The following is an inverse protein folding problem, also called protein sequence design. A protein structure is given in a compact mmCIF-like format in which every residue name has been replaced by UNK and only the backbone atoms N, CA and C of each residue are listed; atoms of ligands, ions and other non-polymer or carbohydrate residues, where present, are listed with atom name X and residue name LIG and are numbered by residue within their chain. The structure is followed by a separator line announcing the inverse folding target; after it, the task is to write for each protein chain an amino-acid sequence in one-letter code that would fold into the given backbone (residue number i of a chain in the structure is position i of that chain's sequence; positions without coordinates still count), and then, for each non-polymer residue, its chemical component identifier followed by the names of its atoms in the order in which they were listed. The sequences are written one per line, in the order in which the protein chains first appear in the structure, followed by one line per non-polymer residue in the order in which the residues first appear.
data_IF_261736837003
#
_entry.id   IF_261736837003
#
_cell.length_a   1.000
_cell.length_b   1.000
_cell.length_c   1.000
_cell.angle_alpha   90.00
_cell.angle_beta   90.00
_cell.angle_gamma   90.00
#
_symmetry.space_group_name_H-M   'P 1'
#
loop_
_entity.id
_entity.type
_entity.pdbx_description
1 polymer ?
#
# COMPACT_ATOMS: atom_id res chain seq x y z
N UNK A 1 -18.73 -12.63 -19.27
CA UNK A 1 -18.85 -13.53 -18.29
C UNK A 1 -17.41 -14.66 -18.09
N UNK A 2 -16.28 -14.36 -18.78
CA UNK A 2 -15.03 -15.20 -19.46
C UNK A 2 -13.69 -14.89 -17.92
N UNK A 3 -14.02 -13.43 -17.67
CA UNK A 3 -12.76 -13.11 -17.18
C UNK A 3 -13.28 -13.61 -15.71
N UNK A 4 -13.89 -13.72 -15.05
CA UNK A 4 -13.96 -14.29 -14.00
C UNK A 4 -12.92 -15.99 -13.19
N UNK A 5 -12.85 -16.78 -13.86
CA UNK A 5 -11.75 -17.97 -13.98
C UNK A 5 -10.93 -17.66 -13.49
N UNK A 6 -9.84 -16.61 -13.80
CA UNK A 6 -8.70 -16.05 -13.75
C UNK A 6 -8.46 -15.58 -12.27
N UNK A 7 -9.74 -15.10 -11.51
CA UNK A 7 -9.45 -14.39 -10.21
C UNK A 7 -9.07 -15.56 -9.03
N UNK A 8 -8.61 -17.01 -9.50
CA UNK A 8 -8.17 -17.88 -8.31
C UNK A 8 -7.13 -18.04 -8.18
N UNK A 9 -5.99 -17.17 -8.81
CA UNK A 9 -4.69 -17.16 -9.03
C UNK A 9 -4.60 -15.76 -8.12
N UNK A 10 -3.90 -15.60 -7.31
CA UNK A 10 -3.54 -13.99 -6.45
C UNK A 10 -2.61 -13.10 -7.01
N UNK A 11 -1.74 -13.78 -7.63
CA UNK A 11 -0.83 -13.12 -9.16
C UNK A 11 -1.53 -12.62 -9.90
N UNK A 12 -2.38 -13.12 -10.96
CA UNK A 12 -3.46 -13.29 -11.77
C UNK A 12 -4.13 -12.14 -11.66
N UNK A 13 -5.17 -12.48 -10.55
CA UNK A 13 -6.22 -11.85 -10.11
C UNK A 13 -5.85 -10.18 -10.12
N UNK A 14 -4.38 -9.81 -9.43
CA UNK A 14 -4.27 -8.27 -9.39
C UNK A 14 -4.24 -7.86 -10.84
N UNK A 15 -3.49 -8.46 -11.90
CA UNK A 15 -3.04 -7.58 -13.25
C UNK A 15 -4.73 -7.47 -13.65
N UNK A 16 -5.60 -8.51 -13.76
CA UNK A 16 -6.83 -8.40 -14.15
C UNK A 16 -7.86 -7.34 -13.44
N UNK A 17 -7.87 -7.27 -12.30
CA UNK A 17 -8.22 -6.07 -11.70
C UNK A 17 -7.84 -4.42 -12.30
N UNK A 18 -6.48 -4.06 -12.40
CA UNK A 18 -5.93 -3.28 -12.71
C UNK A 18 -5.89 -3.13 -14.15
N UNK A 19 -6.50 -3.81 -14.96
CA UNK A 19 -6.75 -4.08 -16.68
C UNK A 19 -8.13 -3.53 -17.16
N UNK A 20 -9.16 -3.94 -15.99
CA UNK A 20 -10.39 -3.74 -15.85
C UNK A 20 -10.79 -2.79 -15.12
N UNK A 21 -9.71 -1.79 -14.72
CA UNK A 21 -10.06 -0.60 -14.05
C UNK A 21 -9.33 0.66 -14.97
N UNK A 22 -8.50 0.17 -15.86
CA UNK A 22 -7.53 1.40 -17.12
C UNK A 22 -8.98 0.85 -18.01
N UNK A 23 -9.74 -0.14 -18.41
CA UNK A 23 -10.39 -0.40 -19.60
C UNK A 23 -11.56 0.44 -19.30
N UNK A 24 -12.27 0.30 -17.57
CA UNK A 24 -13.46 1.20 -17.59
C UNK A 24 -13.20 2.45 -16.96
N UNK A 25 -12.43 3.03 -16.75
CA UNK A 25 -12.27 4.52 -16.32
C UNK A 25 -11.64 5.37 -17.22
N UNK A 26 -10.57 4.82 -18.21
CA UNK A 26 -9.56 5.39 -19.54
C UNK A 26 -10.26 5.02 -20.71
N UNK A 27 -10.44 4.19 -20.86
CA UNK A 27 -10.95 3.52 -22.32
C UNK A 27 -12.47 4.20 -22.91
N UNK A 28 -13.44 4.47 -21.85
CA UNK A 28 -14.47 4.84 -22.47
C UNK A 28 -14.43 5.98 -22.80
N UNK A 29 -13.96 6.78 -22.35
CA UNK A 29 -13.64 8.23 -22.47
C UNK A 29 -12.81 8.94 -23.68
N UNK A 30 -12.10 7.71 -23.93
CA UNK A 30 -10.99 8.05 -24.78
C UNK A 30 -12.15 7.35 -26.01
N UNK A 31 -12.72 6.37 -26.17
CA UNK A 31 -13.24 5.47 -27.19
C UNK A 31 -14.27 6.72 -27.58
N UNK A 32 -15.36 6.90 -26.69
CA UNK A 32 -16.27 8.14 -26.76
C UNK A 32 -15.49 9.61 -27.47
N UNK A 33 -14.32 9.52 -27.27
CA UNK A 33 -13.43 11.36 -28.29
C UNK A 33 -12.98 10.20 -29.38
N UNK A 34 -12.74 9.19 -29.61
CA UNK A 34 -12.56 8.78 -30.44
C UNK A 34 -13.36 9.06 -31.80
N UNK A 35 -14.73 8.17 -31.43
CA UNK A 35 -15.83 7.78 -32.44
C UNK A 35 -16.33 9.24 -32.55
N UNK A 36 -15.99 10.30 -32.02
CA UNK A 36 -16.58 11.78 -32.08
C UNK A 36 -15.68 12.54 -33.24
N UNK A 37 -14.41 12.01 -32.83
CA UNK A 37 -13.14 12.53 -34.15
C UNK A 37 -13.70 11.82 -35.02
N UNK A 38 -13.91 10.44 -35.23
CA UNK A 38 -14.62 9.73 -36.53
C UNK A 38 -15.83 10.01 -37.43
N UNK A 39 -16.43 10.85 -36.20
CA UNK A 39 -17.45 11.37 -37.41
C UNK A 39 -17.40 12.60 -38.04
N UNK A 40 -16.35 13.59 -36.98
CA UNK A 40 -15.72 14.68 -37.63
C UNK A 40 -15.28 14.59 -39.18
N UNK A 41 -14.18 13.83 -38.98
CA UNK A 41 -13.71 13.45 -40.40
C UNK A 41 -14.28 12.29 -41.13
N UNK A 42 -15.05 11.52 -40.93
CA UNK A 42 -16.16 11.19 -41.87
C UNK A 42 -16.87 11.88 -42.90
N UNK A 43 -17.46 13.23 -41.77
CA UNK A 43 -18.08 13.97 -42.90
C UNK A 43 -17.14 14.95 -43.49
N UNK A 44 -16.52 15.35 -43.13
CA UNK A 44 -15.07 15.77 -43.70
C UNK A 44 -15.11 15.50 -45.38
N UNK A 45 -14.67 13.84 -44.61
CA UNK A 45 -14.45 13.05 -46.59
C UNK A 45 -15.17 13.31 -47.52
N UNK A 46 -16.59 12.74 -46.82
CA UNK A 46 -17.93 12.77 -47.50
C UNK A 46 -18.37 13.93 -47.82
N UNK A 47 -17.86 15.48 -47.72
CA UNK A 47 -18.30 16.23 -48.07
C UNK A 47 -17.17 16.90 -48.81
N UNK A 48 -15.51 16.28 -49.50
CA UNK A 48 -15.16 16.59 -49.99
C UNK A 48 -15.21 15.60 -51.32
N UNK A 49 -15.54 14.72 -50.74
CA UNK A 49 -15.56 13.35 -52.20
C UNK A 49 -16.82 13.38 -52.71
N UNK A 50 -16.71 13.43 -53.67
CA UNK A 50 -18.24 14.12 -54.51
C UNK A 50 -19.12 12.87 -54.67
N UNK A 51 -18.87 11.85 -55.03
CA UNK A 51 -18.92 10.32 -55.50
C UNK A 51 -19.09 9.47 -54.55
N UNK A 52 -18.53 9.61 -53.38
CA UNK A 52 -18.50 8.57 -52.32
C UNK A 52 -19.54 8.07 -51.40
N UNK A 53 -20.25 6.95 -51.30
CA UNK A 53 -21.31 6.34 -50.55
C UNK A 53 -20.84 7.15 -48.99
N UNK A 54 -21.58 7.55 -48.28
CA UNK A 54 -21.75 7.35 -46.79
C UNK A 54 -21.11 6.08 -46.13
N UNK A 55 -21.68 4.95 -46.58
CA UNK A 55 -21.07 3.86 -46.08
C UNK A 55 -19.97 3.47 -46.27
N UNK A 56 -19.05 3.62 -47.42
CA UNK A 56 -17.56 3.95 -47.87
C UNK A 56 -17.21 4.85 -47.28
N UNK A 57 -17.12 5.68 -46.66
CA UNK A 57 -17.02 6.90 -46.19
C UNK A 57 -16.49 6.80 -44.16
N UNK A 58 -17.51 5.70 -43.99
CA UNK A 58 -17.68 5.39 -42.08
C UNK A 58 -16.29 4.02 -42.71
N UNK A 59 -16.35 3.36 -43.39
CA UNK A 59 -15.79 2.44 -43.53
C UNK A 59 -14.34 2.43 -43.38
N UNK A 60 -13.92 3.44 -44.13
CA UNK A 60 -12.70 3.53 -45.12
C UNK A 60 -12.17 4.41 -43.71
N UNK A 61 -12.87 5.33 -43.35
CA UNK A 61 -12.19 6.43 -41.72
C UNK A 61 -11.89 5.16 -40.82
N UNK A 62 -12.76 4.36 -40.27
CA UNK A 62 -12.47 3.21 -39.43
C UNK A 62 -11.02 2.29 -39.61
N UNK A 63 -11.57 1.92 -41.05
CA UNK A 63 -10.26 1.05 -41.16
C UNK A 63 -9.11 2.17 -41.06
N UNK A 64 -8.98 3.63 -41.47
CA UNK A 64 -7.96 4.65 -41.49
C UNK A 64 -7.50 4.36 -39.72
N UNK A 65 -8.39 4.38 -38.52
CA UNK A 65 -8.44 4.22 -37.39
C UNK A 65 -6.99 2.57 -36.79
N UNK A 66 -7.27 1.90 -37.73
CA UNK A 66 -6.42 0.55 -37.55
C UNK A 66 -4.76 0.61 -38.44
N UNK A 67 -4.92 1.59 -39.23
CA UNK A 67 -3.47 1.80 -39.66
C UNK A 67 -3.66 1.40 -41.31
N UNK A 68 -5.07 0.96 -41.66
CA UNK A 68 -5.18 0.37 -43.19
C UNK A 68 -5.60 1.78 -43.90
N UNK A 69 -4.60 2.52 -44.84
CA UNK A 69 -4.45 3.91 -45.49
C UNK A 69 -4.90 3.62 -46.79
N UNK A 70 -6.36 3.48 -47.55
CA UNK A 70 -6.69 3.43 -48.87
C UNK A 70 -7.09 4.43 -49.40
N UNK A 71 -6.35 5.83 -49.35
CA UNK A 71 -6.66 7.13 -50.14
C UNK A 71 -7.36 7.15 -51.07
N UNK A 72 -7.35 6.46 -52.37
CA UNK A 72 -7.32 5.80 -53.50
C UNK A 72 -8.77 5.71 -53.77
N UNK A 73 -9.26 5.34 -52.66
CA UNK A 73 -11.25 5.54 -52.07
C UNK A 73 -11.82 6.21 -52.21
N UNK A 74 -11.01 7.30 -51.70
CA UNK A 74 -11.93 8.72 -52.01
C UNK A 74 -11.52 9.57 -52.66
N UNK A 75 -10.72 9.10 -54.01
CA UNK A 75 -10.30 9.88 -55.04
C UNK A 75 -10.61 8.94 -56.72
N UNK A 76 -11.42 9.57 -57.47
CA UNK A 76 -11.72 9.40 -59.05
C UNK A 76 -10.50 9.77 -59.66
N UNK A 77 -10.31 9.09 -60.86
CA UNK A 77 -9.63 9.94 -61.88
C UNK A 77 -10.01 11.50 -62.21
N UNK A 78 -11.29 11.51 -62.05
CA UNK A 78 -11.66 13.06 -62.15
C UNK A 78 -11.14 14.28 -61.35
N UNK A 79 -10.73 13.36 -60.09
CA UNK A 79 -10.22 14.31 -58.87
C UNK A 79 -8.82 15.16 -58.90
N UNK A 80 -9.19 15.89 -60.07
CA UNK A 80 -7.81 17.03 -60.41
C UNK A 80 -8.16 18.13 -60.03
N UNK A 81 -7.33 19.02 -59.26
CA UNK A 81 -7.48 20.20 -58.47
C UNK A 81 -7.04 20.80 -56.97
N UNK A 82 -7.55 21.33 -56.58
CA UNK A 82 -7.45 22.06 -55.07
C UNK A 82 -8.30 21.07 -53.87
N UNK A 83 -8.97 20.10 -54.71
CA UNK A 83 -9.50 19.31 -53.75
C UNK A 83 -8.75 18.01 -52.79
N UNK A 84 -7.56 17.63 -54.00
CA UNK A 84 -6.80 16.30 -53.96
C UNK A 84 -5.43 16.38 -52.61
N UNK A 85 -4.96 18.08 -52.63
CA UNK A 85 -4.21 18.25 -51.49
C UNK A 85 -4.92 18.88 -50.25
N UNK A 86 -6.28 19.16 -50.46
CA UNK A 86 -7.08 19.66 -49.20
C UNK A 86 -7.39 18.36 -48.60
N UNK A 87 -7.60 17.12 -49.40
CA UNK A 87 -8.31 15.68 -48.76
C UNK A 87 -7.14 15.03 -47.90
N UNK A 88 -5.41 15.34 -48.53
CA UNK A 88 -4.34 14.57 -48.06
C UNK A 88 -4.19 15.10 -47.01
N UNK A 89 -4.07 17.02 -46.93
CA UNK A 89 -3.97 17.59 -45.39
C UNK A 89 -5.00 17.15 -44.41
N UNK A 90 -6.02 16.93 -44.63
CA UNK A 90 -7.08 16.35 -43.63
C UNK A 90 -6.92 14.72 -43.16
N UNK A 91 -6.23 13.85 -44.36
CA UNK A 91 -5.95 12.59 -43.91
C UNK A 91 -4.76 12.79 -43.09
N UNK A 92 -3.66 13.31 -43.36
CA UNK A 92 -2.22 13.30 -42.56
C UNK A 92 -2.99 13.22 -40.83
N UNK A 93 -3.49 15.18 -41.37
CA UNK A 93 -4.43 15.36 -39.57
C UNK A 93 -4.88 14.24 -39.22
N UNK A 94 -5.84 13.69 -39.22
CA UNK A 94 -6.42 12.29 -39.23
C UNK A 94 -5.11 11.58 -38.18
N UNK A 95 -4.58 10.93 -38.86
CA UNK A 95 -3.30 10.71 -39.05
C UNK A 95 -2.62 10.96 -37.57
N UNK A 96 -2.49 11.89 -37.70
CA UNK A 96 -1.38 12.63 -36.71
C UNK A 96 -2.45 12.81 -35.08
N UNK A 97 -3.56 12.77 -35.72
CA UNK A 97 -4.64 12.99 -34.10
C UNK A 97 -4.81 11.81 -33.53
N UNK A 98 -4.92 11.42 -34.19
CA UNK A 98 -4.76 9.01 -34.09
C UNK A 98 -3.57 8.68 -32.97
N UNK A 99 -2.87 8.76 -33.53
CA UNK A 99 -1.21 8.96 -33.15
C UNK A 99 -0.98 9.60 -31.71
N UNK A 100 -1.34 10.92 -31.58
CA UNK A 100 -1.66 11.53 -30.48
C UNK A 100 -2.59 11.12 -29.41
N UNK A 101 -3.58 10.50 -29.68
CA UNK A 101 -4.32 9.79 -28.98
C UNK A 101 -4.20 8.58 -28.35
N UNK A 102 -3.86 7.74 -29.33
CA UNK A 102 -3.49 6.41 -29.20
C UNK A 102 -2.07 6.38 -28.02
N UNK A 103 -1.01 7.49 -28.47
CA UNK A 103 0.03 7.61 -27.83
C UNK A 103 -0.53 8.38 -25.94
N UNK A 104 -1.23 9.04 -25.85
CA UNK A 104 -1.67 9.52 -24.50
C UNK A 104 -2.41 8.52 -24.08
N UNK A 105 -3.09 7.29 -24.69
CA UNK A 105 -3.92 6.34 -23.99
C UNK A 105 -2.61 5.35 -23.55
N UNK A 106 -1.82 5.22 -24.29
CA UNK A 106 -0.27 4.20 -23.92
C UNK A 106 0.18 4.80 -22.68
N UNK A 107 0.42 6.69 -22.44
CA UNK A 107 0.86 6.88 -21.77
C UNK A 107 0.30 7.09 -20.30
N UNK A 108 -1.12 7.23 -20.20
CA UNK A 108 -2.30 6.93 -18.89
C UNK A 108 -1.87 5.12 -18.50
N UNK A 109 -1.79 4.45 -19.45
CA UNK A 109 -1.52 3.20 -19.22
C UNK A 109 -0.11 2.97 -18.68
N UNK A 110 1.23 3.05 -19.24
CA UNK A 110 2.36 2.93 -18.42
C UNK A 110 2.69 3.59 -17.06
N UNK A 111 1.58 4.59 -17.09
CA UNK A 111 1.59 5.67 -15.96
C UNK A 111 1.09 5.27 -14.63
N UNK A 112 -0.02 4.28 -14.86
CA UNK A 112 -0.98 3.64 -13.92
C UNK A 112 0.20 2.47 -13.54
N UNK A 113 1.04 1.69 -14.42
CA UNK A 113 1.33 0.48 -14.15
C UNK A 113 2.89 0.88 -13.64
N UNK A 114 3.36 2.31 -13.87
CA UNK A 114 4.30 2.50 -12.88
C UNK A 114 4.45 2.68 -11.63
N UNK A 115 3.38 3.56 -11.51
CA UNK A 115 2.63 3.61 -10.34
C UNK A 115 2.35 2.97 -9.15
N UNK A 116 1.90 1.83 -9.84
CA UNK A 116 1.55 0.43 -9.01
C UNK A 116 3.25 -0.01 -8.70
N UNK A 117 3.89 -0.69 -9.53
CA UNK A 117 5.16 -1.01 -9.24
C UNK A 117 5.85 -0.27 -8.43
N UNK A 118 6.05 1.00 -8.34
CA UNK A 118 6.49 1.71 -7.19
C UNK A 118 6.36 1.94 -6.06
N UNK A 119 4.72 1.01 -5.78
CA UNK A 119 4.52 1.26 -4.38
C UNK A 119 4.74 -0.08 -3.96
N UNK A 120 4.56 -0.74 -4.20
CA UNK A 120 5.28 -2.12 -4.05
C UNK A 120 7.15 -2.52 -3.86
N UNK A 121 7.57 -1.69 -4.72
CA UNK A 121 8.70 -1.70 -5.07
C UNK A 121 9.59 -1.88 -3.57
N UNK A 122 8.76 -0.59 -2.74
CA UNK A 122 9.68 -0.64 -1.46
C UNK A 122 9.61 -1.52 -0.79
N UNK A 123 8.68 -1.91 -0.70
CA UNK A 123 7.53 -2.96 0.68
C UNK A 123 8.34 -4.32 0.18
N UNK A 124 8.26 -5.06 -1.41
CA UNK A 124 9.20 -5.90 -2.18
C UNK A 124 10.77 -5.91 -1.57
N UNK A 125 11.19 -4.58 -1.86
CA UNK A 125 12.71 -4.30 -1.92
C UNK A 125 13.16 -4.72 -0.04
N UNK A 126 12.74 -4.12 0.79
CA UNK A 126 12.65 -4.58 2.25
C UNK A 126 12.10 -5.70 2.73
N UNK A 127 11.23 -6.32 2.33
CA UNK A 127 11.38 -8.11 2.00
C UNK A 127 12.23 -8.51 1.49
N UNK A 128 12.57 -8.36 0.77
CA UNK A 128 13.83 -9.17 0.02
C UNK A 128 14.89 -8.85 0.83
N UNK A 129 15.41 -7.86 1.54
CA UNK A 129 16.71 -7.68 1.95
C UNK A 129 16.56 -8.09 3.27
N UNK A 130 15.07 -8.53 3.96
CA UNK A 130 15.00 -9.38 5.26
C UNK A 130 15.10 -10.58 4.45
N UNK A 131 14.41 -10.96 3.77
CA UNK A 131 14.56 -12.79 3.26
C UNK A 131 16.04 -13.27 3.29
N UNK A 132 16.76 -11.99 2.53
CA UNK A 132 18.29 -12.35 2.27
C UNK A 132 18.82 -12.47 3.54
N UNK A 133 18.99 -11.55 4.64
CA UNK A 133 19.53 -11.30 5.88
C UNK A 133 18.86 -12.37 6.81
N UNK A 134 18.10 -13.12 6.54
CA UNK A 134 17.26 -14.86 7.21
C UNK A 134 18.13 -15.98 6.87
N UNK A 135 18.54 -15.88 5.35
CA UNK A 135 18.97 -17.01 4.77
C UNK A 135 20.56 -17.04 4.98
N UNK A 136 21.16 -15.44 5.31
CA UNK A 136 22.27 -15.14 5.46
C UNK A 136 22.45 -16.30 6.74
N UNK A 137 21.56 -16.02 7.77
CA UNK A 137 21.63 -16.14 9.25
C UNK A 137 21.33 -17.69 9.49
N UNK A 138 20.63 -18.24 8.57
CA UNK A 138 20.18 -19.74 8.63
C UNK A 138 22.27 -20.57 8.57
N UNK A 139 22.93 -20.06 7.90
CA UNK A 139 24.26 -20.24 7.12
C UNK A 139 24.85 -20.06 8.22
N UNK A 140 24.99 -19.49 9.18
CA UNK A 140 26.25 -19.01 10.28
C UNK A 140 26.18 -19.95 11.50
N UNK A 141 27.41 -20.31 12.24
CA UNK A 141 27.41 -21.39 13.30
C UNK A 141 27.02 -20.57 14.73
N UNK A 142 26.74 -21.44 15.06
CA UNK A 142 25.78 -20.46 16.59
C UNK A 142 26.42 -19.65 17.44
N UNK A 143 27.80 -19.75 17.04
CA UNK A 143 28.69 -18.83 18.28
C UNK A 143 28.38 -17.60 17.76
N UNK A 144 28.59 -17.33 15.88
CA UNK A 144 28.38 -16.09 15.59
C UNK A 144 27.40 -15.38 16.06
N UNK A 145 25.91 -16.28 16.02
CA UNK A 145 24.53 -15.54 15.90
C UNK A 145 24.88 -15.41 17.46
N UNK A 146 24.97 -16.13 18.31
CA UNK A 146 24.92 -15.30 19.89
C UNK A 146 25.49 -13.77 19.83
N UNK A 147 26.78 -13.53 19.23
CA UNK A 147 27.42 -12.80 19.26
C UNK A 147 26.54 -11.25 18.32
N UNK A 148 26.19 -12.09 17.18
CA UNK A 148 24.74 -10.57 16.22
C UNK A 148 23.84 -10.18 17.55
N UNK A 149 22.76 -11.12 17.84
CA UNK A 149 21.54 -10.94 18.59
C UNK A 149 22.45 -10.05 20.03
N UNK A 150 23.45 -10.25 20.75
CA UNK A 150 24.43 -9.50 21.53
C UNK A 150 23.99 -7.60 21.13
N UNK A 151 25.07 -7.73 19.80
CA UNK A 151 25.44 -6.60 18.83
C UNK A 151 24.36 -5.55 18.15
N UNK A 152 23.11 -6.21 18.04
CA UNK A 152 21.69 -6.02 17.71
C UNK A 152 20.83 -5.36 18.66
N UNK A 153 20.62 -5.28 19.64
CA UNK A 153 19.61 -4.81 20.83
C UNK A 153 19.93 -3.82 20.57
N UNK A 154 18.83 -2.81 20.11
CA UNK A 154 18.51 -1.35 20.07
C UNK A 154 17.35 -1.15 20.83
N UNK A 155 17.96 -0.20 21.73
CA UNK A 155 16.80 0.40 22.63
C UNK A 155 15.84 2.04 22.17
N UNK A 156 14.90 1.40 21.48
CA UNK A 156 14.07 2.73 21.16
C UNK A 156 13.55 3.75 22.66
N UNK A 157 14.17 4.88 22.32
CA UNK A 157 13.86 5.96 23.24
C UNK A 157 12.77 6.93 22.68
N UNK A 158 11.44 7.39 22.85
CA UNK A 158 10.45 7.96 22.62
C UNK A 158 11.00 9.89 23.03
N UNK A 159 11.31 10.55 22.11
CA UNK A 159 11.53 11.59 22.73
C UNK A 159 10.69 12.94 22.41
N UNK A 160 10.18 13.13 23.81
CA UNK A 160 9.33 14.81 23.40
C UNK A 160 9.58 15.47 22.70
N UNK A 161 9.31 15.38 21.19
CA UNK A 161 9.52 16.87 20.61
C UNK A 161 8.59 17.86 21.37
N UNK A 162 9.35 19.08 21.96
CA UNK A 162 8.82 20.15 22.37
C UNK A 162 8.96 21.38 20.63
N UNK A 163 7.64 21.27 20.62
CA UNK A 163 6.98 22.04 19.45
C UNK A 163 7.29 23.65 20.02
N UNK A 164 8.49 23.64 19.48
CA UNK A 164 9.18 25.02 19.52
C UNK A 164 8.94 25.73 17.79
N UNK A 165 7.83 26.39 17.65
CA UNK A 165 7.37 27.25 16.63
C UNK A 165 8.09 26.97 14.95
N UNK A 166 7.71 26.02 14.64
CA UNK A 166 8.22 25.48 13.41
C UNK A 166 7.60 26.93 12.18
N UNK A 167 8.26 27.71 12.14
CA UNK A 167 8.39 28.12 11.02
C UNK A 167 8.06 27.42 9.56
N UNK A 168 6.88 27.71 9.25
CA UNK A 168 6.83 26.68 7.88
C UNK A 168 7.13 27.33 6.41
N UNK A 169 8.48 26.83 6.53
CA UNK A 169 9.42 26.82 5.25
C UNK A 169 10.10 25.85 4.79
N UNK A 170 9.08 24.30 4.78
CA UNK A 170 9.56 23.88 3.73
C UNK A 170 8.58 22.37 3.34
N UNK A 171 7.83 22.70 2.15
CA UNK A 171 7.47 21.82 1.60
C UNK A 171 8.14 20.73 0.92
N UNK A 172 7.37 19.43 1.24
CA UNK A 172 8.32 18.40 0.78
C UNK A 172 7.22 17.13 1.01
N UNK A 173 6.13 17.20 -0.44
CA UNK A 173 6.03 15.56 -1.10
C UNK A 173 5.04 15.04 -0.05
N UNK A 174 3.47 15.24 -0.11
CA UNK A 174 2.44 14.74 0.02
C UNK A 174 2.31 13.37 -0.49
N UNK A 175 1.59 12.58 0.49
CA UNK A 175 1.05 11.19 0.04
C UNK A 175 1.20 10.06 1.41
N UNK A 176 0.19 9.50 2.43
CA UNK A 176 -1.03 9.86 2.09
C UNK A 176 -1.90 8.86 3.82
N UNK A 177 -2.39 9.66 4.12
CA UNK A 177 -3.46 8.68 5.15
C UNK A 177 -4.58 9.89 6.28
N UNK A 178 -5.17 10.28 5.20
CA UNK A 178 -6.86 10.57 5.26
C UNK A 178 -6.93 10.24 7.03
N UNK A 179 -7.49 10.98 7.78
CA UNK A 179 -8.78 11.23 9.03
C UNK A 179 -8.72 12.29 9.72
N UNK A 180 -9.62 12.46 10.15
CA UNK A 180 -10.39 13.49 10.91
C UNK A 180 -9.74 15.05 10.54
N UNK A 181 -10.29 15.81 10.36
CA UNK A 181 -10.92 16.44 11.49
C UNK A 181 -10.33 17.45 12.82
N UNK A 182 -10.10 18.03 12.69
CA UNK A 182 -9.59 18.94 14.10
C UNK A 182 -10.71 18.78 15.20
N UNK A 183 -10.28 17.28 15.51
CA UNK A 183 -11.15 16.79 16.74
C UNK A 183 -10.48 17.41 18.03
N UNK A 184 -10.87 18.51 18.65
CA UNK A 184 -10.27 19.11 19.87
C UNK A 184 -9.35 18.88 20.77
N UNK A 185 -7.86 19.35 20.12
CA UNK A 185 -6.66 18.84 20.93
C UNK A 185 -7.03 19.24 22.22
N UNK A 186 -7.69 19.97 22.91
CA UNK A 186 -8.49 20.36 23.99
C UNK A 186 -8.85 19.02 24.76
N UNK A 187 -9.59 18.44 24.30
CA UNK A 187 -10.16 17.21 24.24
C UNK A 187 -9.44 15.80 24.65
N UNK A 188 -8.72 15.76 23.63
CA UNK A 188 -7.60 14.58 23.30
C UNK A 188 -6.77 15.01 24.75
N UNK A 189 -6.24 16.08 25.01
CA UNK A 189 -5.03 16.21 26.41
C UNK A 189 -6.33 16.55 27.19
N UNK A 190 -7.45 16.90 27.13
CA UNK A 190 -8.07 16.57 29.22
C UNK A 190 -8.31 14.83 29.13
N UNK A 191 -8.57 14.15 28.16
CA UNK A 191 -8.16 12.67 28.17
C UNK A 191 -6.78 11.86 28.65
N UNK A 192 -6.01 12.40 28.09
CA UNK A 192 -4.67 12.07 28.38
C UNK A 192 -4.46 12.43 29.37
N UNK A 193 -4.70 13.44 30.07
CA UNK A 193 -4.26 13.58 31.59
C UNK A 193 -5.42 12.57 32.73
N UNK A 194 -6.49 12.78 32.37
CA UNK A 194 -7.12 11.70 33.19
C UNK A 194 -6.74 10.20 33.05
N UNK A 195 -6.17 9.76 31.57
CA UNK A 195 -5.40 8.60 31.90
C UNK A 195 -4.31 8.60 32.32
N UNK A 196 -3.37 9.77 32.41
CA UNK A 196 -2.38 9.46 33.30
C UNK A 196 -2.77 9.73 34.79
N UNK A 197 -3.61 10.80 35.34
CA UNK A 197 -4.10 10.65 36.70
C UNK A 197 -4.38 9.53 37.67
N UNK A 198 -5.22 8.26 36.47
CA UNK A 198 -5.61 6.87 36.63
C UNK A 198 -4.54 5.89 36.43
N UNK A 199 -3.19 6.05 36.07
CA UNK A 199 -2.09 5.37 35.73
C UNK A 199 -1.26 5.55 36.59
N UNK A 200 -1.15 6.88 37.32
CA UNK A 200 -0.63 6.74 38.66
C UNK A 200 -1.03 6.40 40.33
N UNK A 201 -2.39 6.67 39.96
CA UNK A 201 -3.63 6.03 40.84
C UNK A 201 -3.30 4.23 40.89
N UNK A 202 -3.26 4.12 40.10
CA UNK A 202 -3.18 2.01 39.91
C UNK A 202 -1.59 1.98 40.18
N UNK A 203 -1.07 2.65 39.75
CA UNK A 203 0.73 2.45 40.06
C UNK A 203 1.05 2.60 41.74
N UNK A 204 0.42 3.24 42.03
CA UNK A 204 0.37 3.39 43.92
C UNK A 204 -0.58 2.15 44.33
N UNK A 205 -1.40 1.90 43.93
CA UNK A 205 -2.91 0.80 44.50
C UNK A 205 -1.67 0.06 44.65
N UNK A 206 -1.11 -0.40 43.17
CA UNK A 206 -0.30 -1.72 42.57
C UNK A 206 1.21 -2.00 43.64
N UNK A 207 1.45 -0.99 44.58
CA UNK A 207 2.80 -0.60 45.40
C UNK A 207 2.43 -1.10 46.48
N UNK A 208 1.05 -0.49 46.71
CA UNK A 208 0.73 -0.59 47.96
C UNK A 208 -0.07 -2.41 48.13
N UNK A 209 -0.47 -2.36 47.50
CA UNK A 209 -0.80 -4.45 47.22
C UNK A 209 0.56 -4.90 47.64
N UNK A 210 1.63 -4.76 46.64
CA UNK A 210 2.86 -5.34 46.82
C UNK A 210 3.43 -5.23 48.23
N UNK A 211 3.61 -4.23 49.17
CA UNK A 211 3.81 -4.07 50.55
C UNK A 211 2.76 -5.09 51.42
N UNK A 212 1.70 -4.92 50.89
CA UNK A 212 1.13 -5.89 51.77
C UNK A 212 0.96 -7.26 51.75
N UNK A 213 1.06 -7.91 50.40
CA UNK A 213 1.70 -9.22 50.21
C UNK A 213 2.63 -9.49 50.61
N UNK A 214 4.01 -8.77 50.56
CA UNK A 214 4.90 -8.91 51.12
C UNK A 214 5.18 -8.67 52.59
N UNK A 215 4.51 -8.04 53.47
CA UNK A 215 4.08 -8.00 54.77
C UNK A 215 3.49 -9.85 55.14
N UNK A 216 2.71 -9.78 54.52
CA UNK A 216 1.39 -10.95 54.83
C UNK A 216 2.85 -12.19 54.55
N UNK A 217 3.75 -12.54 53.20
CA UNK A 217 4.62 -13.27 53.36
C UNK A 217 6.04 -13.28 53.93
N UNK A 218 6.56 -11.94 54.60
CA UNK A 218 7.17 -12.31 56.09
C UNK A 218 6.45 -13.15 57.32
N UNK A 219 5.48 -12.44 57.55
CA UNK A 219 4.26 -13.01 58.34
C UNK A 219 4.10 -14.23 58.41
N UNK A 220 3.84 -14.90 57.18
CA UNK A 220 4.05 -16.79 57.01
C UNK A 220 5.04 -16.83 57.06
N UNK A 221 6.56 -16.70 56.81
CA UNK A 221 7.56 -17.07 56.84
C UNK A 221 8.27 -17.31 58.31
N UNK A 222 7.79 -16.35 59.64
CA UNK A 222 8.08 -16.04 60.71
C UNK A 222 6.97 -17.18 61.40
N UNK A 223 5.78 -17.59 61.09
CA UNK A 223 5.03 -18.64 61.54
C UNK A 223 5.95 -19.95 61.00
N UNK A 224 5.83 -19.85 59.93
CA UNK A 224 6.28 -21.59 59.60
C UNK A 224 7.74 -21.62 60.35
N UNK A 225 8.71 -20.47 60.40
CA UNK A 225 9.91 -20.74 61.29
C UNK A 225 9.56 -21.48 62.86
N UNK A 226 8.94 -20.80 63.40
CA UNK A 226 8.60 -20.76 64.71
C UNK A 226 8.01 -22.32 64.72
N UNK A 227 7.03 -22.35 63.67
CA UNK A 227 6.67 -24.01 64.03
C UNK A 227 7.96 -25.05 63.92
N UNK A 228 8.84 -24.68 62.75
CA UNK A 228 9.89 -25.52 62.64
C UNK A 228 10.80 -26.00 64.03
N UNK A 229 10.75 -24.53 64.74
CA UNK A 229 11.35 -24.65 65.76
C UNK A 229 10.90 -25.13 66.92
N UNK A 230 9.76 -25.33 66.83
CA UNK A 230 8.87 -25.97 68.36
C UNK A 230 9.12 -27.71 67.43
N UNK A 231 8.82 -28.13 66.19
CA UNK A 231 9.15 -29.46 65.81
C UNK A 231 10.17 -30.14 66.33
N UNK A 232 11.90 -28.79 65.67
CA UNK A 232 12.64 -29.55 66.23
C UNK A 232 13.14 -29.74 67.76
N UNK A 233 12.15 -28.50 68.86
CA UNK A 233 12.43 -29.00 69.93
C UNK A 233 11.82 -30.43 70.58
N UNK A 234 10.63 -30.69 69.98
CA UNK A 234 9.63 -31.62 70.19
C UNK A 234 10.42 -33.40 69.69
N UNK A 235 10.90 -32.90 68.21
CA UNK A 235 11.97 -33.96 67.72
C UNK A 235 13.49 -34.17 69.37
N UNK A 236 14.01 -33.54 69.49
CA UNK A 236 15.35 -33.13 70.29
C UNK A 236 14.69 -34.34 71.49
N UNK A 237 13.08 -34.13 72.30
CA UNK A 237 12.71 -34.35 73.38
C UNK A 237 12.23 -35.60 73.02
N UNK A 238 12.00 -36.48 71.53
CA UNK A 238 11.75 -38.26 71.14
C UNK A 238 12.96 -38.45 71.09
N UNK A 239 14.18 -37.86 70.86
CA UNK A 239 15.27 -38.60 70.56
C UNK A 239 15.80 -39.48 71.56
N UNK A 240 16.35 -38.78 73.07
CA UNK A 240 16.59 -39.81 73.69
C UNK A 240 15.59 -40.92 74.75
N UNK A 241 14.32 -40.97 73.90
CA UNK A 241 13.78 -41.61 74.37
C UNK A 241 14.11 -43.18 74.17
N UNK A 242 14.17 -43.03 72.59
CA UNK A 242 14.32 -44.02 71.37
C UNK A 242 16.06 -44.65 71.73
N UNK A 243 16.89 -43.45 72.13
CA UNK A 243 18.58 -44.19 72.45
C UNK A 243 18.29 -45.22 73.76
N UNK A 244 17.27 -45.28 74.54
CA UNK A 244 17.29 -46.39 75.90
C UNK A 244 16.91 -47.68 75.04
N UNK A 245 16.54 -47.93 73.73
CA UNK A 245 15.88 -49.38 73.36
C UNK A 245 17.35 -50.06 72.46
N UNK A 246 17.99 -49.28 72.94
CA UNK A 246 19.40 -50.00 72.35
C UNK A 246 20.17 -50.48 73.16
#
# INVERSE_FOLDING_TARGET
GSVSFFRGFKETSFIIAMLQQTIKTDMIGFIVFMLCLGWVFMSAFYLLSDQVSIWTSIISTFRSFFGDFMIDEFTDDDTTGFQYPTLMAFFVLLVLLVCLVMMNLLIALISDSYAHVQSFFKEHMVRERASLILHYLDFLPMSHLIRVRHETRWLHLLELVKDEGIEVTSWRGRGDSRSSETVDSKAILAQIQEIRDMCEYNTSAIKGLSDDTMKLAKYQFEELKSRSEVMESKLNMVLPHVRKFE
#
